data_IF_806745592349
#
_entry.id   IF_806745592349
#
_cell.length_a   1.000
_cell.length_b   1.000
_cell.length_c   1.000
_cell.angle_alpha   90.00
_cell.angle_beta   90.00
_cell.angle_gamma   90.00
#
_symmetry.space_group_name_H-M   'P 1'
#
loop_
_entity.id
_entity.type
_entity.pdbx_description
1 polymer ?
#
# COMPACT_ATOMS: atom_id res chain seq x y z
N UNK A 1 -10.50 -4.33 -9.18
CA UNK A 1 -8.92 -4.65 -9.59
C UNK A 1 -8.39 -5.09 -8.51
N UNK A 2 -7.00 -5.79 -8.77
CA UNK A 2 -6.68 -6.16 -7.98
C UNK A 2 -5.43 -5.48 -6.33
N UNK A 3 -5.56 -3.91 -7.17
CA UNK A 3 -5.30 -2.81 -5.96
C UNK A 3 -6.24 -3.05 -5.08
N UNK A 4 -7.43 -3.80 -4.70
CA UNK A 4 -8.43 -3.37 -3.91
C UNK A 4 -8.72 -5.01 -3.48
N UNK A 5 -8.17 -5.91 -3.46
CA UNK A 5 -8.06 -6.86 -3.18
C UNK A 5 -7.81 -7.94 -1.64
N UNK A 6 -6.61 -6.58 -1.04
CA UNK A 6 -6.13 -6.52 0.26
C UNK A 6 -7.02 -6.53 1.63
N UNK A 7 -8.28 -5.42 1.30
CA UNK A 7 -9.25 -5.04 1.83
C UNK A 7 -10.10 -6.62 2.42
N UNK A 8 -10.15 -7.89 1.54
CA UNK A 8 -11.08 -8.68 1.92
C UNK A 8 -9.81 -9.37 3.29
N UNK A 9 -8.43 -9.25 3.41
CA UNK A 9 -7.83 -10.03 4.21
C UNK A 9 -7.86 -9.06 5.59
N UNK A 10 -7.51 -7.68 5.12
CA UNK A 10 -7.04 -7.17 6.60
C UNK A 10 -8.56 -6.91 7.64
N UNK A 11 -7.54 -6.97 8.58
CA UNK A 11 -8.23 -6.86 9.78
C UNK A 11 -9.41 -8.09 10.24
N UNK A 12 -8.78 -9.26 9.43
CA UNK A 12 -9.50 -10.85 10.15
C UNK A 12 -8.55 -11.36 10.99
N UNK A 13 -8.73 -12.22 11.84
CA UNK A 13 -8.10 -13.31 13.17
C UNK A 13 -7.27 -13.89 12.48
N UNK A 14 -7.85 -14.13 10.69
CA UNK A 14 -6.88 -15.51 9.95
C UNK A 14 -5.53 -14.83 9.51
N UNK A 15 -5.71 -13.37 9.24
CA UNK A 15 -3.94 -12.97 8.33
C UNK A 15 -4.26 -11.91 9.28
N UNK A 16 -2.43 -11.73 8.91
CA UNK A 16 -2.01 -10.66 10.26
C UNK A 16 -2.08 -9.19 9.27
N UNK A 17 -2.16 -8.90 8.46
CA UNK A 17 -2.39 -7.60 8.00
C UNK A 17 -3.41 -7.00 8.20
N UNK A 18 -3.39 -5.57 8.60
CA UNK A 18 -3.94 -4.78 9.59
C UNK A 18 -4.12 -3.27 8.87
N UNK A 19 -5.41 -2.55 8.85
CA UNK A 19 -5.34 -1.41 7.86
C UNK A 19 -4.86 -0.20 8.65
N UNK A 20 -4.22 0.56 8.34
CA UNK A 20 -4.26 1.94 8.77
C UNK A 20 -5.22 2.60 8.66
N UNK A 21 -6.41 2.47 8.22
CA UNK A 21 -7.57 3.63 7.71
C UNK A 21 -8.41 2.75 8.90
N UNK A 22 -8.63 1.76 9.91
CA UNK A 22 -9.51 1.08 10.41
C UNK A 22 -9.83 1.44 11.81
N UNK A 23 -9.42 2.47 12.41
CA UNK A 23 -9.78 3.42 13.99
C UNK A 23 -10.38 4.60 13.88
N UNK A 24 -11.02 5.24 12.81
CA UNK A 24 -11.98 6.14 12.60
C UNK A 24 -12.83 6.01 11.00
N UNK A 25 -13.56 5.25 10.82
CA UNK A 25 -14.73 5.05 10.30
C UNK A 25 -16.41 5.43 10.96
N UNK A 26 -15.93 4.77 12.34
CA UNK A 26 -17.35 4.71 13.19
C UNK A 26 -17.73 6.44 14.14
N UNK A 27 -16.98 7.39 13.53
CA UNK A 27 -17.40 8.90 14.16
C UNK A 27 -17.70 8.99 12.54
N UNK A 28 -19.82 8.59 12.71
CA UNK A 28 -20.38 9.58 11.81
C UNK A 28 -20.48 10.74 11.92
N UNK A 29 -20.16 11.28 10.39
CA UNK A 29 -19.61 11.83 9.51
C UNK A 29 -20.65 13.15 9.60
N UNK A 30 -20.95 14.34 10.64
CA UNK A 30 -22.04 15.37 10.60
C UNK A 30 -21.20 16.22 9.35
N UNK A 31 -20.06 16.03 9.15
CA UNK A 31 -19.20 17.46 8.16
C UNK A 31 -19.59 17.32 6.53
N UNK A 32 -19.27 16.04 6.48
CA UNK A 32 -19.24 16.04 4.53
C UNK A 32 -20.50 16.41 4.10
N UNK A 33 -22.13 16.00 4.72
CA UNK A 33 -23.45 16.88 4.14
C UNK A 33 -23.42 18.38 4.51
N UNK A 34 -22.91 18.43 5.62
CA UNK A 34 -22.44 19.99 5.63
C UNK A 34 -21.43 20.88 4.75
N UNK A 35 -20.96 20.07 4.51
CA UNK A 35 -19.83 20.77 3.30
C UNK A 35 -20.25 21.71 1.92
N UNK A 36 -20.09 22.85 1.70
CA UNK A 36 -20.76 22.86 0.64
C UNK A 36 -20.58 22.38 -0.79
N UNK A 37 -22.12 22.64 -1.63
CA UNK A 37 -21.75 21.31 -2.49
C UNK A 37 -20.15 21.95 -3.67
N UNK A 38 -19.92 23.26 -3.75
CA UNK A 38 -19.32 23.63 -4.63
C UNK A 38 -17.50 23.13 -3.84
N UNK A 39 -17.17 23.14 -2.73
CA UNK A 39 -15.99 22.31 -1.83
C UNK A 39 -16.11 20.87 -1.73
N UNK A 40 -17.31 20.21 -2.25
CA UNK A 40 -17.15 18.94 -2.05
C UNK A 40 -15.79 18.15 -2.90
N UNK A 41 -15.98 18.61 -4.25
CA UNK A 41 -15.20 17.98 -5.05
C UNK A 41 -13.04 18.60 -3.93
N UNK A 42 -12.60 19.50 -3.59
CA UNK A 42 -11.83 19.90 -3.56
C UNK A 42 -11.27 18.74 -2.30
N UNK A 43 -12.35 19.07 -1.23
CA UNK A 43 -12.30 18.21 0.08
C UNK A 43 -12.04 16.28 0.09
N UNK A 44 -12.62 16.15 -1.16
CA UNK A 44 -13.00 14.44 -1.25
C UNK A 44 -11.49 14.39 -1.42
N UNK A 45 -10.94 15.19 -2.50
CA UNK A 45 -9.31 14.80 -3.35
C UNK A 45 -8.62 14.88 -2.28
N UNK A 46 -8.44 15.77 -1.32
CA UNK A 46 -7.59 15.71 0.09
C UNK A 46 -7.33 14.09 0.74
N UNK A 47 -8.16 13.16 0.50
CA UNK A 47 -8.02 11.88 0.85
C UNK A 47 -7.65 10.87 0.18
N UNK A 48 -7.70 11.45 -1.47
CA UNK A 48 -7.67 10.37 -2.43
C UNK A 48 -6.17 10.17 -2.63
N UNK A 49 -5.39 9.42 -3.74
CA UNK A 49 -4.08 9.24 -4.42
C UNK A 49 -5.21 8.72 -5.80
N UNK A 50 -4.71 9.47 -6.66
CA UNK A 50 -5.38 8.79 -7.93
C UNK A 50 -4.02 9.14 -9.08
N UNK A 51 -2.95 8.73 -8.64
CA UNK A 51 -1.78 8.38 -8.77
C UNK A 51 -0.57 9.08 -8.54
N UNK A 52 0.45 8.67 -8.14
CA UNK A 52 1.15 9.08 -7.15
C UNK A 52 2.44 8.10 -6.92
N UNK A 53 3.62 8.75 -7.41
CA UNK A 53 5.16 7.92 -7.35
C UNK A 53 5.64 8.02 -5.61
N UNK A 54 5.89 6.74 -4.94
CA UNK A 54 6.63 7.12 -3.38
C UNK A 54 7.75 6.02 -3.49
N UNK A 55 8.73 6.75 -3.00
CA UNK A 55 9.83 5.85 -2.96
C UNK A 55 9.95 4.79 -1.64
N UNK A 56 10.45 3.64 -1.74
CA UNK A 56 9.79 2.49 -0.77
C UNK A 56 11.63 2.17 -0.11
N UNK A 57 11.31 1.62 0.77
CA UNK A 57 12.83 0.98 1.24
C UNK A 57 12.68 -0.43 0.93
N UNK A 58 13.29 -1.23 0.25
CA UNK A 58 13.50 -2.42 0.01
C UNK A 58 14.70 -3.50 0.59
N UNK A 59 14.50 -4.49 1.46
CA UNK A 59 14.95 -5.70 2.20
C UNK A 59 15.38 -6.76 0.60
N UNK A 60 16.60 -6.01 0.06
CA UNK A 60 16.60 -7.20 -1.25
C UNK A 60 17.79 -8.15 -0.89
N UNK A 61 17.81 -9.00 0.16
CA UNK A 61 18.85 -9.93 0.42
C UNK A 61 17.57 -10.69 0.68
N UNK A 62 16.15 -10.84 0.24
CA UNK A 62 15.23 -11.60 0.68
C UNK A 62 14.69 -11.86 -0.52
N UNK A 63 14.28 -13.18 -1.34
CA UNK A 63 14.29 -13.72 -2.30
C UNK A 63 13.31 -13.00 -3.33
N UNK A 64 11.98 -12.51 -2.32
CA UNK A 64 11.17 -11.88 -3.17
C UNK A 64 11.65 -10.67 -3.70
N UNK A 65 12.61 -10.21 -3.41
CA UNK A 65 13.49 -8.71 -3.75
C UNK A 65 14.65 -8.79 -4.49
N UNK A 66 14.95 -10.03 -5.01
CA UNK A 66 16.35 -10.70 -5.33
C UNK A 66 16.32 -9.83 -6.66
N UNK A 67 17.58 -9.41 -7.16
CA UNK A 67 17.59 -8.52 -8.84
C UNK A 67 17.09 -6.97 -8.21
N UNK A 68 16.42 -6.67 -6.66
CA UNK A 68 16.62 -5.18 -6.58
C UNK A 68 17.51 -4.65 -5.87
N UNK A 69 17.53 -3.44 -5.94
CA UNK A 69 18.43 -2.39 -5.05
C UNK A 69 17.80 -2.01 -3.65
N UNK A 70 18.09 -1.40 -2.77
CA UNK A 70 17.64 -1.13 -0.97
C UNK A 70 15.92 0.29 -1.38
N UNK A 71 16.33 -0.03 -2.93
CA UNK A 71 14.56 1.22 -2.66
C UNK A 71 14.04 0.57 -4.18
N UNK A 72 13.08 1.12 -4.11
CA UNK A 72 12.05 1.14 -5.52
C UNK A 72 10.70 1.90 -4.81
N UNK A 73 10.17 2.13 -6.58
CA UNK A 73 9.27 3.76 -6.75
C UNK A 73 8.50 2.97 -6.89
N UNK A 74 7.24 3.03 -6.12
CA UNK A 74 5.87 2.51 -6.60
C UNK A 74 4.56 3.19 -6.43
N UNK A 75 4.26 3.17 -8.04
CA UNK A 75 3.04 3.76 -8.29
C UNK A 75 1.82 3.45 -7.68
N UNK A 76 1.45 4.60 -7.01
CA UNK A 76 0.22 4.19 -5.90
C UNK A 76 -0.76 5.15 -6.86
N UNK A 77 -2.14 3.97 -7.04
CA UNK A 77 -3.27 4.20 -7.50
C UNK A 77 -4.62 4.58 -6.50
N UNK A 78 -4.17 4.02 -5.18
CA UNK A 78 -5.33 4.55 -4.03
C UNK A 78 -4.42 4.98 -2.56
N UNK A 79 -5.50 5.65 -1.67
CA UNK A 79 -5.37 5.40 -0.45
C UNK A 79 -5.38 4.28 0.45
N UNK A 80 -5.38 3.54 -0.06
CA UNK A 80 -5.08 2.38 0.67
C UNK A 80 -3.94 2.03 1.50
N UNK A 81 -3.93 1.75 2.43
CA UNK A 81 -2.26 2.01 3.59
C UNK A 81 -2.37 0.87 4.45
N UNK A 82 -1.51 -0.27 5.06
CA UNK A 82 -1.69 -1.02 6.33
C UNK A 82 -0.75 -1.12 6.68
N UNK A 83 -0.75 -1.19 8.08
CA UNK A 83 0.32 -1.22 9.07
C UNK A 83 1.61 -2.81 8.35
N UNK A 84 2.45 -1.97 9.13
CA UNK A 84 3.43 -3.24 9.08
C UNK A 84 2.94 -4.27 9.65
N UNK A 85 3.64 -5.20 8.83
CA UNK A 85 3.18 -6.90 9.84
C UNK A 85 4.08 -6.89 11.22
N UNK A 86 3.64 -7.21 12.25
CA UNK A 86 3.75 -7.33 13.53
C UNK A 86 4.79 -8.59 13.58
N UNK A 87 4.37 -9.40 13.11
CA UNK A 87 4.36 -11.39 12.57
C UNK A 87 4.68 -11.02 11.19
N UNK A 88 6.11 -12.09 10.61
CA UNK A 88 6.19 -12.09 9.07
C UNK A 88 7.19 -11.41 8.47
N UNK A 89 7.24 -11.12 7.80
CA UNK A 89 8.19 -9.98 6.68
C UNK A 89 7.79 -9.20 6.20
N UNK A 90 8.52 -8.18 6.33
CA UNK A 90 8.06 -6.75 5.68
C UNK A 90 9.39 -6.71 4.61
N UNK A 91 9.43 -7.23 3.40
CA UNK A 91 10.30 -7.20 2.43
C UNK A 91 10.05 -5.90 1.80
N UNK A 92 9.07 -4.83 1.45
CA UNK A 92 9.27 -3.50 1.15
C UNK A 92 8.50 -2.74 2.21
N UNK A 93 8.57 -1.38 2.39
CA UNK A 93 7.58 -0.61 3.05
C UNK A 93 8.27 0.69 2.69
N UNK A 94 7.67 1.85 3.27
CA UNK A 94 7.64 3.33 2.92
C UNK A 94 7.53 3.65 4.33
N UNK A 95 8.80 4.18 4.28
CA UNK A 95 9.65 5.07 5.62
C UNK A 95 8.79 5.64 6.08
N UNK A 96 9.19 6.28 7.44
CA UNK A 96 8.29 7.22 8.09
C UNK A 96 8.49 8.99 6.97
N UNK A 97 8.09 9.66 6.92
CA UNK A 97 8.04 10.94 6.45
C UNK A 97 7.97 10.53 4.68
N UNK A 98 7.48 9.70 4.10
CA UNK A 98 7.13 9.26 3.18
C UNK A 98 6.13 10.32 2.40
N UNK A 99 6.91 11.41 1.17
CA UNK A 99 6.23 11.93 0.29
C UNK A 99 6.52 11.70 -0.89
N UNK A 100 5.08 12.32 -1.99
CA UNK A 100 5.17 11.81 -2.81
C UNK A 100 6.18 12.80 -3.97
N UNK A 101 7.07 11.90 -4.27
CA UNK A 101 8.01 12.18 -5.36
C UNK A 101 7.42 12.42 -6.87
N UNK A 102 6.28 12.38 -7.20
CA UNK A 102 5.80 12.37 -8.48
C UNK A 102 4.56 12.35 -8.42
N UNK A 103 3.38 13.07 -9.44
CA UNK A 103 1.99 12.50 -8.84
C UNK A 103 1.14 13.23 -8.03
N UNK A 104 -0.58 13.35 -7.88
CA UNK A 104 -0.71 13.67 -6.86
C UNK A 104 -1.05 12.69 -5.56
N UNK A 105 -1.34 13.00 -4.68
CA UNK A 105 -2.02 12.39 -3.14
C UNK A 105 -1.54 13.52 -2.47
N UNK A 106 -3.53 13.58 -1.95
CA UNK A 106 -3.79 14.16 -1.01
C UNK A 106 -3.06 14.38 0.25
N UNK A 107 -3.18 15.37 0.88
CA UNK A 107 -2.76 15.51 2.06
C UNK A 107 -3.06 14.76 3.29
N UNK A 108 -4.01 14.37 3.28
CA UNK A 108 -4.69 13.17 4.56
C UNK A 108 -4.33 12.06 3.78
N UNK A 109 -3.94 11.60 1.95
CA UNK A 109 -3.56 10.00 1.96
C UNK A 109 -2.23 9.91 2.54
N UNK A 110 -1.39 11.03 2.11
CA UNK A 110 0.18 10.91 2.23
C UNK A 110 0.32 10.70 3.88
N UNK A 111 0.04 10.90 4.97
CA UNK A 111 -0.18 10.76 6.36
C UNK A 111 -0.34 8.94 6.35
N UNK A 112 -1.00 8.27 5.84
CA UNK A 112 -1.25 7.34 6.02
C UNK A 112 -0.19 6.39 5.17
N UNK A 113 0.27 7.19 4.20
CA UNK A 113 1.87 6.24 3.25
C UNK A 113 2.70 6.48 3.91
N UNK A 114 3.28 7.13 4.97
CA UNK A 114 4.19 6.97 5.93
C UNK A 114 3.82 5.86 7.05
N UNK A 115 5.06 5.12 7.01
CA UNK A 115 5.43 3.95 7.71
C UNK A 115 4.40 3.23 7.62
N UNK A 116 4.03 2.82 6.19
CA UNK A 116 3.54 1.58 5.94
C UNK A 116 3.76 0.61 5.05
N UNK A 117 3.25 -0.43 5.08
CA UNK A 117 3.46 -1.69 4.22
C UNK A 117 3.35 -1.58 2.98
N UNK A 118 4.16 -1.94 2.01
CA UNK A 118 4.27 -2.24 0.45
C UNK A 118 4.29 -3.61 0.01
N UNK A 119 5.68 -4.35 0.59
CA UNK A 119 5.51 -5.57 0.28
C UNK A 119 6.02 -6.55 1.30
N UNK A 120 4.77 -7.39 2.20
CA UNK A 120 4.85 -8.22 3.22
C UNK A 120 4.59 -9.55 3.00
N UNK A 121 4.87 -10.72 3.35
CA UNK A 121 4.90 -12.12 3.87
C UNK A 121 4.67 -12.50 4.78
N UNK A 122 3.54 -13.66 5.03
CA UNK A 122 2.46 -14.57 5.88
C UNK A 122 3.28 -15.83 5.96
N UNK A 123 3.82 -16.63 6.83
CA UNK A 123 3.80 -18.23 6.39
C UNK A 123 2.12 -18.45 7.44
N UNK A 124 2.36 -19.36 6.56
CA UNK A 124 1.01 -20.56 7.02
C UNK A 124 1.12 -21.75 6.55
N UNK A 125 1.46 -22.53 7.43
CA UNK A 125 1.48 -23.88 6.95
C UNK A 125 2.72 -24.12 6.83
N UNK A 126 2.67 -24.79 5.57
CA UNK A 126 4.18 -25.06 4.63
C UNK A 126 3.96 -23.89 3.79
N UNK A 127 2.96 -23.27 3.23
CA UNK A 127 3.03 -21.76 2.18
C UNK A 127 3.08 -20.49 2.92
N UNK A 128 3.26 -19.67 1.82
CA UNK A 128 3.51 -17.90 2.25
C UNK A 128 1.91 -17.60 1.09
N UNK A 129 1.68 -16.52 2.28
CA UNK A 129 0.90 -15.39 1.49
C UNK A 129 1.56 -14.40 1.47
N UNK A 130 1.59 -13.72 -0.05
CA UNK A 130 2.27 -12.55 0.04
C UNK A 130 1.45 -11.19 -0.58
N UNK A 131 1.81 -10.33 0.48
CA UNK A 131 1.21 -9.15 0.36
C UNK A 131 1.57 -8.25 -0.67
N UNK A 132 0.85 -7.96 -1.91
CA UNK A 132 1.83 -6.60 -2.43
C UNK A 132 -0.14 -5.49 -2.54
N UNK A 133 0.64 -4.13 -1.30
CA UNK A 133 -0.27 -2.98 -1.47
C UNK A 133 -0.43 -2.81 -2.34
N UNK A 134 0.62 -2.12 -3.68
CA UNK A 134 0.42 -1.67 -4.80
C UNK A 134 0.21 -2.67 -5.90
N UNK A 135 -0.57 -2.27 -6.96
CA UNK A 135 -0.45 -3.68 -8.38
C UNK A 135 0.64 -3.46 -8.94
N UNK A 136 1.99 -4.36 -9.10
CA UNK A 136 3.15 -4.03 -9.36
C UNK A 136 2.77 -4.13 -10.58
N UNK A 137 1.62 -4.98 -11.12
CA UNK A 137 1.33 -5.02 -12.84
C UNK A 137 0.48 -4.34 -13.23
N UNK A 138 0.62 -2.66 -12.88
CA UNK A 138 -0.74 -1.78 -13.04
C UNK A 138 -0.23 -1.59 -14.98
N UNK A 139 -1.28 -2.27 -15.72
CA UNK A 139 -1.38 -1.75 -17.35
C UNK A 139 0.17 -2.03 -18.28
N UNK A 140 0.90 -3.05 -17.26
CA UNK A 140 2.27 -3.34 -18.09
C UNK A 140 3.32 -2.11 -17.47
N UNK A 141 3.09 -0.87 -17.28
CA UNK A 141 3.76 0.03 -17.39
C UNK A 141 4.75 0.33 -16.31
N UNK A 142 4.87 -0.05 -15.59
CA UNK A 142 5.63 -0.25 -14.27
C UNK A 142 6.24 -1.43 -14.47
N UNK A 143 7.33 -1.05 -15.22
CA UNK A 143 8.63 -1.94 -15.74
C UNK A 143 9.37 -3.02 -14.33
N UNK A 144 9.42 -2.13 -13.49
CA UNK A 144 10.03 -2.14 -12.21
C UNK A 144 9.17 -3.54 -11.09
N UNK A 145 7.94 -3.12 -11.71
CA UNK A 145 7.22 -4.21 -10.83
C UNK A 145 6.91 -5.63 -11.30
N UNK A 146 7.35 -6.04 -12.12
CA UNK A 146 7.18 -7.31 -13.06
C UNK A 146 8.94 -8.33 -12.32
N UNK A 147 9.40 -8.28 -11.61
CA UNK A 147 10.23 -8.70 -11.38
C UNK A 147 9.37 -9.45 -10.08
N UNK A 148 9.16 -8.48 -8.93
CA UNK A 148 8.38 -8.77 -7.89
C UNK A 148 7.57 -10.16 -7.83
N UNK A 149 6.41 -10.26 -9.01
CA UNK A 149 5.95 -10.62 -9.35
C UNK A 149 6.14 -12.00 -10.06
N UNK A 150 7.30 -11.54 -10.54
CA UNK A 150 8.12 -13.15 -10.90
C UNK A 150 9.02 -13.90 -9.83
N UNK A 151 9.32 -13.21 -8.50
CA UNK A 151 9.60 -13.60 -7.82
C UNK A 151 9.03 -14.32 -6.89
N UNK A 152 8.11 -13.71 -6.86
CA UNK A 152 6.70 -14.48 -5.92
C UNK A 152 6.01 -15.61 -6.54
N UNK A 153 6.49 -15.77 -7.63
CA UNK A 153 5.89 -17.13 -8.43
C UNK A 153 6.94 -18.48 -8.14
N UNK A 154 8.49 -18.10 -8.79
CA UNK A 154 9.04 -18.76 -8.66
C UNK A 154 10.30 -18.86 -7.64
N UNK A 155 10.25 -17.36 -6.75
CA UNK A 155 11.38 -17.54 -5.46
C UNK A 155 10.86 -17.99 -4.05
N UNK A 156 9.52 -17.94 -4.20
CA UNK A 156 8.80 -18.06 -2.89
C UNK A 156 7.79 -18.85 -2.32
#
# INVERSE_FOLDING_TARGET
AVGSSLNNFANNDNFLLKKNNSENKDSIKPSENLTPYGERQRTGIKKRITGSIFKSNIDNTHPLAYGYTNNYYSLKLSSNSFKLLKEGENVGYFPENSKSVSGYAGEKAVVFVSNSLLFGIEHKGKGKIIYMVDNPLFRSFWENGKLFFANAVFFN
#
